data_IF_492010136207
#
_entry.id   IF_492010136207
#
_cell.length_a   1.000
_cell.length_b   1.000
_cell.length_c   1.000
_cell.angle_alpha   90.00
_cell.angle_beta   90.00
_cell.angle_gamma   90.00
#
_symmetry.space_group_name_H-M   'P 1'
#
loop_
_entity.id
_entity.type
_entity.pdbx_description
1 polymer ?
#
# COMPACT_ATOMS: atom_id res chain seq x y z
N UNK A 1 -19.54 12.41 -7.28
CA UNK A 1 -19.13 11.76 -7.95
C UNK A 1 -17.81 11.47 -7.96
N UNK A 2 -17.76 10.09 -7.08
CA UNK A 2 -16.06 9.59 -6.72
C UNK A 2 -15.03 8.86 -7.38
N UNK A 3 -15.71 9.30 -9.10
CA UNK A 3 -14.68 7.97 -9.75
C UNK A 3 -13.63 8.52 -9.76
N UNK A 4 -13.16 9.95 -9.63
CA UNK A 4 -11.56 10.33 -9.14
C UNK A 4 -10.80 10.26 -8.14
N UNK A 5 -11.76 9.50 -7.36
CA UNK A 5 -11.17 9.75 -6.15
C UNK A 5 -9.91 8.41 -5.68
N UNK A 6 -8.96 8.53 -5.26
CA UNK A 6 -7.62 7.83 -5.39
C UNK A 6 -8.05 6.43 -4.44
N UNK A 7 -7.81 5.21 -4.62
CA UNK A 7 -8.16 4.28 -3.94
C UNK A 7 -7.52 4.48 -2.33
N UNK A 8 -6.01 5.44 -2.49
CA UNK A 8 -5.67 5.40 -1.25
C UNK A 8 -6.27 6.33 0.04
N UNK A 9 -7.19 7.02 -0.77
CA UNK A 9 -8.14 7.81 0.12
C UNK A 9 -9.51 7.00 0.50
N UNK A 10 -9.89 5.53 0.24
CA UNK A 10 -10.63 5.00 0.46
C UNK A 10 -10.20 3.81 1.79
N UNK A 11 -11.56 3.38 2.38
CA UNK A 11 -11.33 2.24 3.92
C UNK A 11 -11.29 0.75 3.30
N UNK A 12 -10.43 -0.21 3.73
CA UNK A 12 -10.66 -1.33 3.21
C UNK A 12 -11.85 -1.41 2.25
N UNK A 13 -13.09 -1.67 2.99
CA UNK A 13 -13.77 -1.88 1.78
C UNK A 13 -13.83 -1.85 0.62
N UNK A 14 -14.01 -0.73 0.31
CA UNK A 14 -14.50 0.32 -0.35
C UNK A 14 -13.25 0.41 -1.42
N UNK A 15 -12.13 -0.06 -1.26
CA UNK A 15 -10.93 0.08 -1.59
C UNK A 15 -10.86 -1.24 -2.56
N UNK A 16 -10.72 -2.44 -1.94
CA UNK A 16 -11.18 -3.57 -2.61
C UNK A 16 -11.92 -3.43 -3.41
N UNK A 17 -13.56 -3.18 -3.32
CA UNK A 17 -13.98 -2.96 -4.54
C UNK A 17 -13.96 -2.54 -5.26
N UNK A 18 -13.44 -1.21 -5.21
CA UNK A 18 -12.83 -0.68 -6.32
C UNK A 18 -11.79 -1.62 -7.21
N UNK A 19 -10.87 -1.78 -6.47
CA UNK A 19 -9.43 -2.56 -7.31
C UNK A 19 -10.11 -3.55 -8.30
N UNK A 20 -11.59 -4.77 -7.74
CA UNK A 20 -11.61 -5.28 -8.44
C UNK A 20 -12.90 -5.35 -9.57
N UNK A 21 -13.30 -3.42 -9.59
CA UNK A 21 -13.88 -3.10 -10.60
C UNK A 21 -13.01 -2.60 -11.46
N UNK A 22 -12.11 -2.42 -11.57
CA UNK A 22 -10.67 -1.75 -12.05
C UNK A 22 -10.33 -2.75 -12.79
N UNK A 23 -10.16 -3.69 -12.78
CA UNK A 23 -9.61 -5.24 -13.10
C UNK A 23 -10.86 -5.98 -13.70
N UNK A 24 -12.05 -5.28 -13.82
CA UNK A 24 -13.19 -5.69 -14.64
C UNK A 24 -14.21 -7.21 -14.25
N UNK A 25 -13.77 -7.67 -12.75
CA UNK A 25 -13.81 -8.58 -12.26
C UNK A 25 -15.41 -8.27 -11.26
N UNK A 26 -16.41 -9.31 -11.63
CA UNK A 26 -17.36 -9.49 -10.40
C UNK A 26 -16.89 -10.17 -9.21
N UNK A 27 -17.62 -10.20 -8.36
CA UNK A 27 -17.21 -10.82 -6.96
C UNK A 27 -17.04 -12.21 -7.30
N UNK A 28 -18.00 -12.78 -7.88
CA UNK A 28 -17.82 -14.59 -8.31
C UNK A 28 -16.55 -14.27 -8.73
N UNK A 29 -15.57 -13.48 -9.87
CA UNK A 29 -14.62 -14.21 -10.50
C UNK A 29 -13.49 -13.57 -9.41
N UNK A 30 -13.69 -13.05 -9.12
CA UNK A 30 -12.81 -12.88 -7.77
C UNK A 30 -12.01 -13.31 -6.59
N UNK A 31 -13.19 -13.99 -6.32
CA UNK A 31 -13.69 -14.80 -5.23
C UNK A 31 -12.64 -16.53 -5.57
N UNK A 32 -13.11 -16.78 -6.71
CA UNK A 32 -12.78 -17.65 -7.68
C UNK A 32 -11.06 -17.50 -7.83
N UNK A 33 -10.97 -17.02 -8.24
CA UNK A 33 -9.39 -16.46 -8.73
C UNK A 33 -8.31 -16.33 -7.21
N UNK A 34 -9.09 -16.00 -6.27
CA UNK A 34 -8.18 -15.86 -4.66
C UNK A 34 -8.81 -17.19 -3.43
N UNK A 35 -9.28 -18.04 -4.69
CA UNK A 35 -9.51 -19.26 -4.01
C UNK A 35 -10.35 -19.19 -2.15
N UNK A 36 -11.10 -18.31 -2.37
CA UNK A 36 -12.07 -17.89 -1.14
C UNK A 36 -13.46 -18.12 -1.61
N UNK A 37 -14.71 -18.53 -0.59
CA UNK A 37 -16.28 -18.33 -0.83
C UNK A 37 -16.29 -16.67 -1.88
N UNK A 38 -17.86 -16.26 -2.13
CA UNK A 38 -18.15 -15.29 -2.85
C UNK A 38 -18.76 -15.08 -1.69
N UNK A 39 -19.29 -15.97 -0.30
CA UNK A 39 -20.34 -14.87 0.41
C UNK A 39 -18.93 -14.47 1.25
N UNK A 40 -17.83 -14.54 1.38
CA UNK A 40 -16.60 -13.96 2.28
C UNK A 40 -16.19 -12.16 1.77
N UNK A 41 -16.05 -13.10 0.77
CA UNK A 41 -16.11 -11.31 -0.45
C UNK A 41 -17.22 -10.64 -0.16
N UNK A 42 -17.98 -10.85 -0.28
CA UNK A 42 -18.92 -9.87 -0.29
C UNK A 42 -18.88 -9.61 1.20
N UNK A 43 -18.98 -9.91 2.67
CA UNK A 43 -18.69 -9.73 3.56
C UNK A 43 -17.38 -8.49 4.13
N UNK A 44 -16.61 -9.27 2.92
CA UNK A 44 -15.26 -8.26 3.32
C UNK A 44 -15.21 -6.64 2.53
N UNK A 45 -16.21 -6.87 1.05
CA UNK A 45 -16.64 -5.46 0.90
C UNK A 45 -17.49 -4.38 1.19
N UNK A 46 -18.43 -5.27 2.03
CA UNK A 46 -19.30 -4.72 3.05
C UNK A 46 -18.83 -4.06 4.22
N UNK A 47 -17.56 -4.71 4.42
CA UNK A 47 -17.26 -4.08 6.00
C UNK A 47 -17.87 -4.74 6.80
N UNK A 48 -18.50 -6.09 6.83
CA UNK A 48 -19.35 -6.66 8.10
C UNK A 48 -17.75 -7.76 8.56
N UNK A 49 -16.80 -7.83 7.85
CA UNK A 49 -16.03 -9.12 8.30
C UNK A 49 -14.40 -8.28 8.07
N UNK A 50 -13.66 -8.69 8.31
CA UNK A 50 -12.15 -8.23 7.99
C UNK A 50 -11.24 -10.09 7.76
N UNK A 51 -10.88 -9.52 6.67
CA UNK A 51 -10.30 -10.54 5.78
C UNK A 51 -8.51 -11.12 7.03
N UNK A 52 -8.36 -12.19 7.14
CA UNK A 52 -6.96 -12.94 7.85
C UNK A 52 -5.84 -12.33 6.90
N UNK A 53 -4.87 -12.66 7.45
CA UNK A 53 -3.58 -12.63 6.68
C UNK A 53 -3.69 -13.02 5.20
N UNK A 54 -3.70 -14.14 5.18
CA UNK A 54 -3.64 -15.40 4.43
C UNK A 54 -4.61 -14.79 3.46
N UNK A 55 -5.86 -14.80 3.61
CA UNK A 55 -6.94 -14.18 2.23
C UNK A 55 -6.19 -12.83 2.04
N UNK A 56 -5.84 -12.08 2.43
CA UNK A 56 -5.02 -10.54 2.05
C UNK A 56 -4.01 -11.11 0.92
N UNK A 57 -3.16 -11.74 1.31
CA UNK A 57 -2.40 -12.47 0.22
C UNK A 57 -2.76 -12.68 -0.26
N UNK A 58 -4.12 -13.91 -0.62
CA UNK A 58 -4.34 -14.43 -1.81
C UNK A 58 -5.18 -12.85 -2.86
N UNK A 59 -5.75 -12.02 -1.99
CA UNK A 59 -6.68 -10.78 -2.96
C UNK A 59 -5.54 -9.90 -3.36
N UNK A 60 -4.63 -9.56 -2.71
CA UNK A 60 -3.45 -9.06 -3.29
C UNK A 60 -3.06 -9.50 -4.87
N UNK A 61 -2.62 -11.38 -4.68
CA UNK A 61 -2.35 -11.47 -5.92
C UNK A 61 -3.30 -11.80 -6.58
N UNK A 62 -4.45 -12.39 -6.45
CA UNK A 62 -5.63 -12.23 -7.69
C UNK A 62 -5.79 -10.52 -8.41
N UNK A 63 -5.61 -9.89 -7.91
CA UNK A 63 -5.76 -8.59 -7.90
C UNK A 63 -3.92 -8.06 -8.91
N UNK A 64 -3.62 -8.60 -8.78
CA UNK A 64 -2.36 -8.04 -9.03
C UNK A 64 -1.57 -6.38 -8.53
N UNK A 65 -2.09 -6.87 -7.21
CA UNK A 65 -1.35 -5.73 -6.67
C UNK A 65 -0.24 -5.89 -5.42
N UNK A 66 0.29 -4.70 -4.63
CA UNK A 66 0.68 -4.92 -3.72
C UNK A 66 -0.30 -4.92 -2.48
N UNK A 67 -0.18 -5.19 -1.32
CA UNK A 67 -0.68 -5.99 0.16
C UNK A 67 -0.71 -4.49 0.76
N UNK A 68 0.54 -3.55 0.34
CA UNK A 68 0.32 -2.09 1.13
C UNK A 68 -0.85 -1.34 0.33
N UNK A 69 -1.09 -1.54 -0.73
CA UNK A 69 -2.23 -0.68 -1.64
C UNK A 69 -3.88 -1.21 -1.04
N UNK A 70 -3.58 -2.53 -1.00
CA UNK A 70 -4.81 -3.02 -0.25
C UNK A 70 -5.03 -2.15 1.64
N UNK A 71 -3.59 -2.38 2.35
CA UNK A 71 -3.99 -2.27 3.82
C UNK A 71 -3.80 -0.76 4.07
N UNK A 72 -3.02 -0.18 3.44
CA UNK A 72 -2.37 1.23 4.22
C UNK A 72 -3.47 2.20 3.89
N UNK A 73 -3.81 3.35 4.39
CA UNK A 73 -4.43 4.61 4.18
C UNK A 73 -3.78 5.29 3.60
N UNK A 74 -3.81 6.16 2.66
CA UNK A 74 -2.96 7.23 2.17
C UNK A 74 -1.90 7.79 3.06
N UNK A 75 -1.76 8.38 4.34
CA UNK A 75 -0.90 8.97 5.15
C UNK A 75 -0.17 7.73 6.20
N UNK A 76 -0.75 6.75 6.00
CA UNK A 76 -0.01 5.57 6.68
C UNK A 76 1.55 4.84 6.27
N UNK A 77 1.55 4.95 4.96
CA UNK A 77 3.02 4.70 4.14
C UNK A 77 3.35 5.36 3.23
N UNK A 78 4.28 5.77 2.71
CA UNK A 78 4.77 5.96 1.67
C UNK A 78 4.96 7.61 2.11
N UNK A 79 6.20 8.30 0.51
CA UNK A 79 6.38 9.83 0.94
C UNK A 79 5.33 10.69 1.42
N UNK A 80 5.41 11.34 1.54
CA UNK A 80 4.58 12.65 2.13
C UNK A 80 4.69 13.82 1.08
N UNK A 81 3.28 14.93 1.24
CA UNK A 81 3.58 15.65 0.02
C UNK A 81 4.56 16.60 -0.52
N UNK A 82 5.46 16.65 0.44
CA UNK A 82 6.61 17.56 0.64
C UNK A 82 7.67 16.84 -0.40
N UNK A 83 8.03 15.49 -0.40
CA UNK A 83 8.43 14.81 -0.80
C UNK A 83 7.93 13.83 -1.94
N UNK A 84 7.18 13.54 -2.63
CA UNK A 84 6.37 13.78 -3.31
C UNK A 84 6.84 13.25 -5.12
N UNK A 85 6.93 14.48 -5.21
CA UNK A 85 8.01 15.17 -6.88
C UNK A 85 9.51 14.36 -6.47
N UNK A 86 9.93 14.45 -5.44
CA UNK A 86 11.43 13.69 -5.54
C UNK A 86 11.35 12.38 -6.09
N UNK A 87 10.42 12.06 -5.46
CA UNK A 87 10.25 10.34 -5.18
C UNK A 87 10.23 9.92 -6.20
N UNK A 88 8.87 10.63 -7.21
CA UNK A 88 8.73 10.50 -8.54
C UNK A 88 9.81 10.63 -9.46
N UNK A 89 10.59 11.40 -9.57
CA UNK A 89 11.62 12.28 -10.37
C UNK A 89 12.10 10.76 -10.41
N UNK A 90 12.87 10.35 -8.92
CA UNK A 90 13.47 9.07 -8.72
C UNK A 90 13.34 8.02 -9.27
N UNK A 91 12.15 7.77 -9.35
CA UNK A 91 11.38 6.48 -9.72
C UNK A 91 11.64 6.27 -11.42
N UNK A 92 12.27 7.44 -12.12
CA UNK A 92 12.54 7.64 -13.29
C UNK A 92 14.07 7.03 -13.88
N UNK A 93 14.92 7.21 -12.90
CA UNK A 93 16.18 7.14 -12.49
C UNK A 93 16.76 5.47 -13.19
N UNK A 94 17.72 5.67 -13.81
CA UNK A 94 18.63 3.96 -14.49
C UNK A 94 18.59 3.26 -12.86
N UNK A 95 19.28 2.11 -13.40
CA UNK A 95 18.82 1.42 -12.27
C UNK A 95 20.88 1.57 -11.35
N UNK A 96 21.78 2.06 -12.37
CA UNK A 96 22.62 2.39 -11.58
C UNK A 96 22.62 4.01 -10.46
N UNK A 97 21.65 4.50 -11.02
CA UNK A 97 21.15 6.06 -10.61
C UNK A 97 20.69 5.78 -9.35
N UNK A 98 19.39 4.68 -9.21
CA UNK A 98 18.71 4.40 -8.28
C UNK A 98 19.33 3.82 -6.95
N UNK A 99 20.40 3.43 -7.62
CA UNK A 99 21.29 2.56 -6.10
C UNK A 99 22.38 3.78 -5.62
N UNK A 100 22.57 4.84 -6.31
CA UNK A 100 23.35 6.37 -5.49
C UNK A 100 22.07 6.79 -4.96
N UNK A 101 21.30 7.00 -5.30
CA UNK A 101 19.59 7.36 -4.40
C UNK A 101 19.60 6.59 -3.41
N UNK A 102 19.53 5.21 -3.78
CA UNK A 102 19.00 4.61 -2.09
C UNK A 102 20.41 4.81 -1.43
N UNK A 103 21.42 4.65 -1.53
CA UNK A 103 22.40 4.60 -0.55
C UNK A 103 22.88 6.77 0.08
N UNK A 104 22.12 7.16 -0.86
CA UNK A 104 22.41 8.41 -0.27
C UNK A 104 21.26 8.67 0.82
N UNK A 105 20.12 7.91 0.44
CA UNK A 105 18.82 8.18 1.11
C UNK A 105 19.08 7.62 2.29
N UNK A 106 19.70 6.29 2.29
CA UNK A 106 20.27 5.47 3.86
C UNK A 106 21.07 6.04 4.51
N UNK A 107 21.93 6.78 3.87
CA UNK A 107 22.90 7.50 4.80
C UNK A 107 21.91 8.61 5.64
N UNK A 108 21.48 9.58 5.15
CA UNK A 108 20.79 10.12 5.63
C UNK A 108 19.56 9.73 7.15
N UNK A 109 19.29 8.39 6.56
CA UNK A 109 18.33 7.75 7.43
C UNK A 109 19.03 7.40 8.77
N UNK A 110 20.40 6.89 8.22
CA UNK A 110 21.60 6.49 9.55
C UNK A 110 21.77 7.42 10.40
N UNK A 111 22.35 8.75 9.58
CA UNK A 111 22.40 10.17 10.51
C UNK A 111 20.97 10.48 11.03
N UNK A 112 19.89 10.51 11.06
CA UNK A 112 18.85 10.93 11.50
C UNK A 112 18.28 9.53 13.01
N UNK A 113 18.87 8.55 12.63
CA UNK A 113 18.62 7.65 13.70
C UNK A 113 19.72 7.90 14.69
N UNK A 114 21.17 8.29 14.51
CA UNK A 114 21.79 8.07 15.69
C UNK A 114 21.68 9.49 15.93
N UNK A 115 21.44 10.01 15.41
CA UNK A 115 20.97 11.54 16.51
C UNK A 115 19.27 11.27 17.35
N UNK A 116 18.65 10.70 16.80
CA UNK A 116 17.38 10.63 17.77
C UNK A 116 17.93 9.80 19.08
N UNK A 117 18.96 8.88 18.99
CA UNK A 117 19.61 7.93 19.76
C UNK A 117 20.35 8.86 21.18
N UNK A 118 21.10 9.51 20.37
CA UNK A 118 21.77 10.57 21.25
C UNK A 118 21.35 11.55 21.96
N UNK A 119 19.72 11.87 21.33
CA UNK A 119 18.77 12.80 22.25
C UNK A 119 18.30 11.72 23.17
N UNK A 120 18.18 10.36 22.79
CA UNK A 120 16.94 9.70 23.87
C UNK A 120 18.40 9.09 25.07
N UNK A 121 19.51 9.07 24.70
CA UNK A 121 20.70 8.72 25.49
C UNK A 121 20.92 10.05 26.82
N UNK A 122 20.59 10.96 26.21
CA UNK A 122 20.90 12.59 26.61
C UNK A 122 19.86 12.48 27.53
N UNK A 123 18.50 12.53 27.49
CA UNK A 123 17.55 12.44 28.52
C UNK A 123 17.23 11.97 29.41
N UNK A 124 17.91 10.52 29.39
CA UNK A 124 17.74 9.50 30.64
C UNK A 124 18.74 9.45 31.79
#
# INVERSE_FOLDING_TARGET
MDLERPVSDMDFPERLATLRREHSLTQNALAESAGIHVSQLKRYEAGTSQPTLEVIRKLAIALSVSADLLIFDKDERGPDDELRLQFEAIGKFSKPEKQVAKAVLEGLILKHEAARWAEKSAAS
#
